data_IF_423842979855
#
_entry.id   IF_423842979855
#
_cell.length_a   1.000
_cell.length_b   1.000
_cell.length_c   1.000
_cell.angle_alpha   90.00
_cell.angle_beta   90.00
_cell.angle_gamma   90.00
#
_symmetry.space_group_name_H-M   'P 1'
#
loop_
_entity.id
_entity.type
_entity.pdbx_description
1 polymer ?
#
# COMPACT_ATOMS: atom_id res chain seq x y z
N UNK A 1 7.60 25.26 -9.83
CA UNK A 1 7.76 25.06 -8.23
C UNK A 1 6.93 23.74 -8.28
N UNK A 2 5.70 23.62 -8.29
CA UNK A 2 5.26 22.70 -8.10
C UNK A 2 5.40 21.36 -8.66
N UNK A 3 6.02 21.39 -9.67
CA UNK A 3 6.52 19.81 -10.67
C UNK A 3 7.92 19.63 -9.42
N UNK A 4 8.60 20.61 -8.98
CA UNK A 4 9.77 19.87 -8.08
C UNK A 4 9.66 19.55 -6.88
N UNK A 5 8.39 20.35 -6.06
CA UNK A 5 8.24 19.71 -4.43
C UNK A 5 7.44 18.54 -4.86
N UNK A 6 6.53 18.03 -5.70
CA UNK A 6 5.93 16.85 -6.22
C UNK A 6 7.39 15.83 -6.74
N UNK A 7 8.15 15.77 -6.91
CA UNK A 7 9.56 15.16 -6.79
C UNK A 7 10.67 14.82 -5.49
N UNK A 8 10.34 16.03 -4.35
CA UNK A 8 10.93 16.15 -3.36
C UNK A 8 10.17 15.09 -2.06
N UNK A 9 9.00 15.19 -2.63
CA UNK A 9 8.13 14.03 -1.64
C UNK A 9 8.33 12.85 -2.40
N UNK A 10 8.56 12.47 -3.71
CA UNK A 10 8.52 11.43 -4.48
C UNK A 10 10.15 10.45 -3.59
N UNK A 11 10.77 11.31 -3.69
CA UNK A 11 12.20 11.12 -2.97
C UNK A 11 12.16 10.58 -1.57
N UNK A 12 11.24 11.44 -0.60
CA UNK A 12 11.21 10.79 0.91
C UNK A 12 10.74 9.50 1.24
N UNK A 13 9.38 9.25 0.56
CA UNK A 13 8.36 8.11 0.29
C UNK A 13 9.30 7.16 -0.36
N UNK A 14 10.07 7.41 -1.31
CA UNK A 14 10.79 6.38 -1.85
C UNK A 14 11.91 6.18 -0.42
N UNK A 15 12.55 6.71 0.45
CA UNK A 15 13.14 6.94 1.45
C UNK A 15 12.52 6.17 2.41
N UNK A 16 11.17 6.14 2.92
CA UNK A 16 10.71 5.38 3.57
C UNK A 16 11.18 3.74 3.66
N UNK A 17 10.95 3.41 1.90
CA UNK A 17 10.92 1.89 1.92
C UNK A 17 12.53 1.83 1.85
N UNK A 18 13.09 2.35 1.66
CA UNK A 18 14.52 2.37 1.72
C UNK A 18 15.18 2.62 3.30
N UNK A 19 14.43 3.38 4.23
CA UNK A 19 15.05 2.82 5.29
C UNK A 19 14.33 1.76 6.32
N UNK A 20 13.26 1.35 5.67
CA UNK A 20 12.43 -0.06 6.28
C UNK A 20 13.79 -1.75 5.81
N UNK A 21 14.76 -1.05 4.91
CA UNK A 21 16.12 -1.97 4.62
C UNK A 21 16.86 -2.02 5.63
N UNK A 22 16.87 -1.43 6.41
CA UNK A 22 17.69 -0.83 7.44
C UNK A 22 17.64 -1.43 8.93
N UNK A 23 16.41 -1.99 9.53
CA UNK A 23 15.71 -1.74 10.75
C UNK A 23 15.34 -3.18 11.43
N UNK A 24 15.92 -4.24 10.20
CA UNK A 24 15.52 -5.72 11.12
C UNK A 24 16.37 -6.75 10.60
N UNK A 25 17.68 -6.55 10.36
CA UNK A 25 18.92 -7.60 10.60
C UNK A 25 18.74 -8.18 12.07
N UNK A 26 17.79 -8.98 12.04
CA UNK A 26 18.07 -10.19 13.31
C UNK A 26 19.28 -10.95 13.06
N UNK A 27 20.30 -10.57 13.93
CA UNK A 27 20.96 -11.27 14.06
C UNK A 27 21.77 -12.47 14.25
N UNK A 28 21.02 -13.32 14.13
CA UNK A 28 21.24 -15.02 13.98
C UNK A 28 20.13 -15.30 12.49
N UNK A 29 19.45 -14.73 11.91
CA UNK A 29 18.95 -15.10 10.71
C UNK A 29 19.98 -16.14 9.87
N UNK A 30 20.11 -16.91 9.27
CA UNK A 30 20.71 -17.68 8.24
C UNK A 30 19.96 -17.13 7.18
N UNK A 31 20.94 -16.65 6.07
CA UNK A 31 20.43 -16.34 4.75
C UNK A 31 20.90 -17.42 3.68
N UNK A 32 19.92 -17.49 2.51
CA UNK A 32 20.47 -18.66 1.57
C UNK A 32 19.62 -17.97 0.25
N UNK A 33 19.81 -19.01 -0.95
CA UNK A 33 19.19 -18.58 -1.91
C UNK A 33 18.69 -20.18 -2.41
N UNK A 34 17.82 -20.24 -3.17
CA UNK A 34 17.26 -21.33 -3.66
C UNK A 34 17.32 -21.10 -5.39
N UNK A 35 18.32 -21.97 -6.25
CA UNK A 35 18.41 -21.88 -7.83
C UNK A 35 17.61 -22.83 -7.89
N UNK A 36 16.40 -22.28 -9.07
CA UNK A 36 16.21 -23.19 -10.09
C UNK A 36 16.74 -23.62 -11.15
N UNK A 37 16.59 -24.69 -11.78
CA UNK A 37 17.10 -25.18 -13.46
C UNK A 37 17.16 -24.14 -14.28
N UNK A 38 15.98 -23.17 -14.41
CA UNK A 38 15.64 -22.43 -15.01
C UNK A 38 16.63 -20.72 -14.93
N UNK A 39 17.44 -20.91 -13.68
CA UNK A 39 17.96 -19.80 -13.23
C UNK A 39 17.52 -18.72 -12.51
N UNK A 40 15.84 -19.20 -11.87
CA UNK A 40 15.33 -18.41 -10.72
C UNK A 40 16.25 -18.43 -9.41
N UNK A 41 16.51 -17.03 -8.92
CA UNK A 41 16.44 -17.07 -7.55
C UNK A 41 15.82 -16.27 -6.72
N UNK A 42 15.39 -17.50 -5.46
CA UNK A 42 14.50 -17.00 -4.22
C UNK A 42 15.27 -16.86 -3.17
N UNK A 43 15.74 -15.90 -2.47
CA UNK A 43 16.43 -15.64 -1.98
C UNK A 43 15.77 -15.49 -0.22
N UNK A 44 16.33 -15.79 0.53
CA UNK A 44 15.59 -16.39 1.56
C UNK A 44 16.30 -15.85 3.27
N UNK A 45 15.46 -16.31 4.50
CA UNK A 45 16.27 -15.78 5.31
C UNK A 45 15.28 -17.15 6.22
N UNK A 46 16.15 -17.65 7.26
CA UNK A 46 15.45 -18.76 8.32
C UNK A 46 15.10 -17.64 9.34
N UNK A 47 13.75 -17.80 9.69
CA UNK A 47 13.16 -17.21 10.98
C UNK A 47 12.45 -18.35 11.66
N UNK A 48 12.56 -18.35 13.01
CA UNK A 48 12.49 -19.52 13.69
C UNK A 48 11.91 -20.98 13.33
N UNK A 49 12.89 -21.36 12.43
CA UNK A 49 12.52 -22.89 11.61
C UNK A 49 11.44 -23.15 10.65
N UNK A 50 11.54 -21.75 10.10
CA UNK A 50 10.75 -21.76 8.44
C UNK A 50 11.56 -20.60 7.60
N UNK A 51 11.44 -20.83 6.56
CA UNK A 51 11.52 -19.79 5.24
C UNK A 51 10.78 -18.40 5.24
N UNK A 52 11.67 -17.36 5.38
CA UNK A 52 10.49 -16.32 4.48
C UNK A 52 11.60 -15.92 3.43
N UNK A 53 10.91 -15.65 2.28
CA UNK A 53 11.37 -14.92 1.25
C UNK A 53 11.94 -13.64 1.37
N UNK A 54 12.88 -13.49 0.77
CA UNK A 54 13.16 -11.73 0.98
C UNK A 54 13.37 -11.01 -0.50
N UNK A 55 13.31 -12.29 -1.63
CA UNK A 55 14.02 -11.54 -2.88
C UNK A 55 13.55 -12.54 -4.16
N UNK A 56 13.30 -12.48 -4.81
CA UNK A 56 13.46 -12.93 -6.50
C UNK A 56 13.74 -12.28 -7.44
N UNK A 57 14.41 -13.00 -8.03
CA UNK A 57 14.83 -12.49 -9.47
C UNK A 57 15.73 -13.47 -10.37
N UNK A 58 15.83 -13.19 -11.76
CA UNK A 58 15.97 -14.29 -13.06
C UNK A 58 17.53 -13.66 -12.65
N UNK A 59 18.59 -15.00 -13.07
CA UNK A 59 19.70 -14.94 -13.55
C UNK A 59 19.89 -13.93 -14.55
N UNK A 60 20.86 -12.97 -14.86
CA UNK A 60 21.04 -12.34 -16.14
C UNK A 60 21.57 -13.02 -17.18
N UNK A 61 20.92 -12.86 -18.65
CA UNK A 61 21.10 -14.40 -19.74
C UNK A 61 20.47 -15.53 -19.84
N UNK A 62 19.58 -15.85 -18.82
CA UNK A 62 18.79 -16.77 -18.54
C UNK A 62 17.13 -15.85 -18.78
N UNK A 63 16.44 -17.10 -19.42
CA UNK A 63 14.66 -16.62 -19.81
C UNK A 63 13.91 -16.51 -18.86
N UNK A 64 13.28 -15.23 -18.21
CA UNK A 64 11.95 -15.02 -17.52
C UNK A 64 10.86 -16.06 -17.87
N UNK A 65 10.57 -16.48 -16.95
CA UNK A 65 9.15 -17.67 -17.05
C UNK A 65 8.02 -16.71 -17.00
N UNK A 66 7.25 -16.91 -17.73
CA UNK A 66 5.47 -16.55 -17.83
C UNK A 66 5.01 -16.37 -16.62
N UNK A 67 5.57 -17.84 -15.47
CA UNK A 67 4.62 -17.75 -14.61
C UNK A 67 6.11 -18.27 -13.20
N UNK A 68 5.66 -17.13 -12.44
CA UNK A 68 6.87 -17.36 -11.06
C UNK A 68 5.98 -18.70 -10.03
N UNK A 69 6.21 -19.47 -10.05
CA UNK A 69 6.16 -20.87 -9.30
C UNK A 69 6.58 -20.50 -8.09
N UNK A 70 6.48 -20.04 -6.79
CA UNK A 70 7.19 -20.30 -5.55
C UNK A 70 7.28 -21.19 -4.85
N UNK A 71 8.10 -21.78 -5.01
CA UNK A 71 8.53 -23.23 -3.88
C UNK A 71 7.87 -23.20 -2.67
N UNK A 72 7.18 -24.48 -2.29
CA UNK A 72 6.80 -25.17 -0.77
C UNK A 72 7.58 -24.80 0.06
N UNK A 73 9.06 -24.74 -0.14
CA UNK A 73 10.24 -24.89 0.55
C UNK A 73 11.23 -24.49 0.01
N UNK A 74 12.17 -23.75 0.93
CA UNK A 74 13.69 -22.82 0.67
C UNK A 74 14.70 -23.18 1.62
N UNK A 75 15.89 -23.82 0.89
CA UNK A 75 16.92 -24.64 1.84
C UNK A 75 16.51 -26.20 3.33
N UNK A 76 15.29 -26.69 2.58
CA UNK A 76 14.85 -27.84 3.67
C UNK A 76 13.58 -26.78 4.29
N UNK A 77 13.60 -25.69 4.84
CA UNK A 77 12.60 -25.03 5.43
C UNK A 77 11.65 -24.60 4.71
N UNK A 78 10.02 -25.34 5.38
CA UNK A 78 8.77 -24.68 5.16
C UNK A 78 9.01 -22.96 4.71
N UNK A 79 8.59 -22.60 3.56
CA UNK A 79 8.04 -21.74 3.48
C UNK A 79 6.80 -21.11 4.15
N UNK A 80 7.32 -20.04 4.94
CA UNK A 80 5.30 -19.34 5.70
C UNK A 80 5.45 -17.71 5.10
N UNK A 81 6.42 -17.54 4.97
CA UNK A 81 6.45 -16.04 4.83
C UNK A 81 7.04 -15.40 3.70
N UNK A 82 6.47 -14.77 2.87
CA UNK A 82 6.70 -13.31 1.73
C UNK A 82 7.05 -12.37 2.71
N UNK A 83 8.42 -11.68 2.25
CA UNK A 83 8.77 -10.66 2.99
C UNK A 83 8.90 -9.10 2.70
N UNK A 84 9.55 -8.19 2.85
CA UNK A 84 9.05 -7.17 2.41
C UNK A 84 9.61 -7.09 0.98
N UNK A 85 9.14 -6.53 -0.13
CA UNK A 85 9.33 -6.29 -0.99
C UNK A 85 10.10 -7.36 -2.23
N UNK A 86 9.63 -8.80 -1.55
CA UNK A 86 10.13 -9.76 -2.18
C UNK A 86 9.99 -9.69 -3.87
N UNK A 87 8.52 -9.59 -4.15
CA UNK A 87 8.38 -9.09 -5.50
C UNK A 87 8.21 -7.76 -6.38
N UNK A 88 9.28 -6.93 -5.59
CA UNK A 88 9.80 -5.78 -6.20
C UNK A 88 10.56 -5.64 -7.65
N UNK A 89 9.62 -4.89 -8.77
CA UNK A 89 10.79 -4.95 -9.90
C UNK A 89 10.62 -3.53 -10.53
N UNK A 90 10.92 -2.60 -9.79
CA UNK A 90 10.86 -1.02 -9.78
C UNK A 90 12.27 -1.06 -9.54
N UNK A 91 12.90 -1.44 -8.79
CA UNK A 91 13.95 -1.46 -8.33
C UNK A 91 15.45 -2.55 -9.51
N UNK A 92 16.30 -1.98 -9.42
CA UNK A 92 17.17 -2.97 -10.23
C UNK A 92 18.04 -3.78 -8.96
N UNK A 93 18.86 -4.79 -9.29
CA UNK A 93 19.57 -5.51 -8.67
C UNK A 93 21.34 -5.41 -8.71
N UNK A 94 21.90 -5.79 -8.28
CA UNK A 94 23.46 -5.43 -8.61
C UNK A 94 23.96 -7.36 -8.40
N UNK A 95 24.00 -7.81 -9.44
CA UNK A 95 24.98 -9.03 -9.72
C UNK A 95 26.58 -8.63 -10.77
N UNK A 96 27.39 -9.18 -10.23
CA UNK A 96 28.65 -9.70 -10.39
C UNK A 96 28.91 -7.82 -11.03
N UNK A 97 28.87 -6.88 -10.14
CA UNK A 97 29.26 -5.95 -10.49
C UNK A 97 28.87 -4.83 -11.30
N UNK A 98 27.50 -5.49 -11.68
CA UNK A 98 26.57 -4.64 -12.49
C UNK A 98 25.21 -4.83 -12.42
N UNK A 99 24.22 -3.94 -12.59
CA UNK A 99 23.03 -3.37 -12.44
C UNK A 99 22.30 -4.31 -13.75
N UNK A 100 20.94 -5.06 -12.79
CA UNK A 100 19.93 -5.45 -14.13
C UNK A 100 18.95 -5.07 -13.42
N UNK A 101 18.16 -5.35 -14.45
CA UNK A 101 16.51 -5.37 -13.82
C UNK A 101 16.30 -7.06 -13.22
N UNK A 102 15.43 -6.92 -12.46
CA UNK A 102 15.37 -8.13 -11.87
C UNK A 102 14.74 -9.57 -12.17
N UNK A 103 13.87 -9.38 -13.32
CA UNK A 103 13.55 -9.73 -14.38
C UNK A 103 12.76 -9.43 -15.29
N UNK A 104 12.52 -10.05 -16.77
CA UNK A 104 11.96 -9.38 -17.73
C UNK A 104 11.01 -8.79 -17.38
N UNK A 105 10.25 -7.43 -17.21
CA UNK A 105 9.09 -7.23 -16.41
C UNK A 105 8.18 -7.37 -17.39
N UNK A 106 7.98 -7.49 -19.08
CA UNK A 106 7.46 -7.60 -20.27
C UNK A 106 6.67 -8.71 -19.97
N UNK A 107 8.01 -10.33 -19.45
CA UNK A 107 7.14 -11.14 -20.10
C UNK A 107 6.19 -11.73 -18.62
N UNK A 108 6.62 -11.90 -17.37
CA UNK A 108 6.07 -12.24 -16.24
C UNK A 108 4.55 -11.92 -15.47
N UNK A 109 3.66 -12.47 -16.30
CA UNK A 109 2.14 -12.55 -16.62
C UNK A 109 1.58 -13.06 -15.03
N UNK A 110 2.06 -14.04 -14.70
CA UNK A 110 1.79 -14.38 -12.81
C UNK A 110 2.76 -14.95 -12.01
N UNK A 111 2.42 -14.69 -10.65
CA UNK A 111 2.67 -14.85 -9.41
C UNK A 111 2.07 -15.71 -8.80
N UNK A 112 2.33 -17.03 -8.57
CA UNK A 112 1.96 -17.89 -7.85
C UNK A 112 2.48 -18.31 -6.14
N UNK A 113 1.58 -18.18 -5.34
CA UNK A 113 2.73 -18.23 -3.86
C UNK A 113 1.81 -19.69 -3.65
N UNK A 114 2.65 -20.65 -2.93
CA UNK A 114 1.68 -21.75 -2.96
C UNK A 114 1.51 -21.85 -1.20
N UNK A 115 0.50 -23.10 -1.27
CA UNK A 115 0.14 -23.72 -0.08
C UNK A 115 1.20 -23.90 1.44
N UNK A 116 1.07 -23.53 2.41
CA UNK A 116 1.73 -23.15 3.47
C UNK A 116 2.17 -22.20 3.73
N UNK A 117 2.19 -20.55 2.62
CA UNK A 117 2.11 -19.91 3.51
C UNK A 117 1.52 -19.07 4.08
N UNK A 118 1.70 -18.41 4.85
CA UNK A 118 0.71 -17.64 5.94
C UNK A 118 0.62 -16.35 6.34
N UNK A 119 1.53 -15.58 6.01
CA UNK A 119 1.95 -14.31 5.99
C UNK A 119 2.44 -13.47 4.93
N UNK A 120 1.85 -12.35 5.03
CA UNK A 120 2.37 -11.72 3.78
C UNK A 120 2.72 -10.47 4.45
N UNK A 121 3.98 -10.18 4.89
CA UNK A 121 4.73 -8.67 5.01
C UNK A 121 4.06 -7.63 4.31
N UNK A 122 4.31 -7.02 5.00
CA UNK A 122 4.25 -5.32 4.78
C UNK A 122 5.11 -4.90 3.67
N UNK A 123 4.24 -4.22 2.57
CA UNK A 123 4.86 -4.11 1.15
C UNK A 123 5.32 -5.41 0.55
N UNK A 124 5.06 -6.54 1.07
CA UNK A 124 5.37 -7.61 0.23
C UNK A 124 5.43 -7.94 -1.43
N UNK A 125 4.18 -7.14 -1.96
CA UNK A 125 4.38 -6.76 -3.58
C UNK A 125 4.71 -5.89 -3.64
N UNK A 126 5.41 -4.53 -3.10
CA UNK A 126 5.50 -3.20 -3.06
C UNK A 126 6.06 -3.17 -4.47
N UNK A 127 5.84 -2.37 -5.24
CA UNK A 127 5.84 -1.79 -6.97
C UNK A 127 6.31 -3.45 -7.58
N UNK A 128 5.41 -4.14 -7.78
CA UNK A 128 5.36 -5.27 -8.53
C UNK A 128 4.43 -4.53 -9.56
N UNK A 129 5.32 -4.11 -10.77
CA UNK A 129 4.30 -3.69 -11.86
C UNK A 129 4.15 -4.49 -13.32
N UNK A 130 3.50 -4.05 -13.89
CA UNK A 130 3.34 -5.45 -14.89
C UNK A 130 3.05 -6.77 -15.12
N UNK A 131 2.60 -7.51 -13.76
CA UNK A 131 2.37 -8.20 -13.32
C UNK A 131 0.49 -8.53 -13.29
N UNK A 132 -0.03 -9.65 -14.10
CA UNK A 132 -1.22 -9.50 -14.71
C UNK A 132 -2.23 -10.09 -13.65
N UNK A 133 -1.78 -11.15 -12.78
CA UNK A 133 -2.44 -11.82 -12.07
C UNK A 133 -1.10 -12.68 -10.55
N UNK A 134 -1.53 -11.72 -9.14
CA UNK A 134 -1.23 -12.92 -8.06
C UNK A 134 -2.18 -13.76 -7.42
N UNK A 135 -1.55 -14.98 -7.49
CA UNK A 135 -2.51 -16.35 -6.63
C UNK A 135 -2.20 -15.77 -5.25
N UNK A 136 -3.14 -15.55 -4.70
CA UNK A 136 -2.80 -16.49 -3.09
C UNK A 136 -3.45 -17.68 -2.91
N UNK A 137 -2.78 -18.18 -1.58
CA UNK A 137 -3.24 -19.68 -0.99
C UNK A 137 -4.56 -19.65 -0.11
N UNK A 138 -4.81 -20.94 0.37
CA UNK A 138 -5.79 -20.98 1.33
C UNK A 138 -5.37 -21.04 2.30
N UNK A 139 -4.21 -21.08 2.72
CA UNK A 139 -2.96 -21.19 4.19
C UNK A 139 -2.97 -19.70 4.41
N UNK A 140 -3.28 -18.77 3.36
CA UNK A 140 -3.10 -17.22 4.00
C UNK A 140 -3.43 -16.57 5.25
N UNK A 141 -2.81 -16.50 6.28
CA UNK A 141 -3.67 -16.08 7.61
C UNK A 141 -3.14 -14.56 7.87
N UNK A 142 -2.20 -14.01 7.57
CA UNK A 142 -2.06 -12.87 8.08
C UNK A 142 -1.36 -11.91 6.82
N UNK A 143 -1.74 -10.80 6.06
CA UNK A 143 -1.58 -9.47 5.72
C UNK A 143 -1.44 -8.37 6.09
N UNK A 144 0.11 -8.19 6.67
CA UNK A 144 0.47 -7.22 7.84
C UNK A 144 0.08 -5.85 6.44
N UNK A 145 -0.57 -5.10 7.65
CA UNK A 145 -0.95 -3.69 7.06
C UNK A 145 -0.35 -2.91 6.50
N UNK A 146 -0.50 -1.87 5.54
CA UNK A 146 0.11 -0.75 4.91
C UNK A 146 0.43 -0.34 3.79
N UNK A 147 1.06 -1.60 2.98
CA UNK A 147 1.82 -1.47 1.89
C UNK A 147 1.73 -2.55 0.73
N UNK A 148 1.47 -3.64 1.26
CA UNK A 148 2.09 -5.09 0.97
C UNK A 148 1.23 -4.95 -0.61
N UNK A 149 0.37 -4.18 -1.18
CA UNK A 149 -0.21 -4.36 -2.56
C UNK A 149 0.07 -2.54 -2.90
N UNK A 150 0.36 -1.81 -2.88
CA UNK A 150 1.45 -0.43 -2.95
C UNK A 150 2.10 -0.49 -4.56
N UNK A 151 1.19 0.46 -5.54
CA UNK A 151 1.97 0.19 -6.66
C UNK A 151 1.38 -1.41 -7.60
N UNK A 152 1.03 -1.72 -7.17
CA UNK A 152 0.57 -3.05 -7.32
C UNK A 152 -0.78 -2.84 -8.87
N UNK A 153 0.20 -3.63 -9.95
CA UNK A 153 -1.99 -3.68 -11.24
C UNK A 153 -1.91 -4.67 -11.33
N UNK A 154 -1.88 -6.23 -10.56
CA UNK A 154 -2.19 -7.33 -10.83
C UNK A 154 -4.03 -7.60 -10.60
N UNK A 155 -4.45 -8.38 -10.77
CA UNK A 155 -5.67 -8.96 -10.65
C UNK A 155 -5.58 -9.98 -9.22
N UNK A 156 -5.87 -10.06 -8.10
CA UNK A 156 -5.44 -11.16 -7.09
C UNK A 156 -6.89 -12.38 -7.36
N UNK A 157 -6.23 -13.41 -7.05
CA UNK A 157 -7.08 -15.00 -7.37
C UNK A 157 -6.80 -14.83 -5.58
N UNK A 158 -7.49 -15.73 -5.26
CA UNK A 158 -7.48 -16.19 -3.38
C UNK A 158 -8.38 -17.63 -4.00
N UNK A 159 -7.04 -18.60 -3.48
CA UNK A 159 -7.40 -20.22 -3.48
C UNK A 159 -9.20 -19.77 -2.57
N UNK A 160 -9.97 -20.98 -3.12
CA UNK A 160 -11.07 -21.43 -1.98
C UNK A 160 -11.04 -21.45 -1.11
N UNK A 161 -12.05 -21.30 -0.50
CA UNK A 161 -11.97 -21.60 1.25
C UNK A 161 -11.04 -20.55 2.17
N UNK A 162 -10.41 -19.40 1.59
CA UNK A 162 -9.28 -18.99 2.53
C UNK A 162 -10.19 -18.45 3.94
N UNK A 163 -10.30 -18.30 5.05
CA UNK A 163 -10.65 -18.43 6.42
C UNK A 163 -10.86 -16.76 6.59
N UNK A 164 -10.00 -15.76 6.27
CA UNK A 164 -9.35 -14.55 6.93
C UNK A 164 -9.92 -13.44 5.86
N UNK A 165 -9.55 -13.99 4.32
CA UNK A 165 -9.40 -12.99 3.30
C UNK A 165 -11.12 -13.54 2.32
N UNK A 166 -11.55 -12.41 1.32
CA UNK A 166 -11.97 -12.71 0.12
C UNK A 166 -11.48 -11.91 -0.93
N UNK A 167 -11.96 -12.49 -1.72
CA UNK A 167 -11.92 -11.33 -3.04
C UNK A 167 -13.30 -11.53 -3.77
N UNK A 168 -13.95 -10.50 -4.34
CA UNK A 168 -14.78 -10.24 -4.82
C UNK A 168 -15.28 -9.27 -5.34
N UNK A 169 -15.26 -9.20 -7.04
CA UNK A 169 -15.35 -8.05 -8.01
C UNK A 169 -14.42 -7.06 -7.99
N UNK A 170 -12.85 -7.52 -7.46
CA UNK A 170 -11.74 -7.18 -7.63
C UNK A 170 -11.48 -6.61 -6.34
N UNK A 171 -12.37 -6.75 -5.23
CA UNK A 171 -11.75 -6.26 -4.30
C UNK A 171 -11.21 -7.20 -3.22
N UNK A 172 -10.36 -7.25 -2.60
CA UNK A 172 -9.52 -8.01 -1.73
C UNK A 172 -9.86 -7.45 -0.13
N UNK A 173 -10.27 -8.65 0.78
CA UNK A 173 -10.89 -7.69 1.80
C UNK A 173 -10.76 -8.74 3.14
N UNK A 174 -10.40 -8.22 4.48
CA UNK A 174 -10.65 -8.92 5.34
C UNK A 174 -11.82 -9.15 5.93
N UNK A 175 -12.43 -10.06 6.10
CA UNK A 175 -13.50 -10.86 6.72
C UNK A 175 -13.78 -10.40 8.38
N UNK A 176 -12.22 -10.61 8.77
CA UNK A 176 -12.38 -10.78 10.27
C UNK A 176 -12.51 -9.06 11.10
N UNK A 177 -12.36 -8.29 9.97
CA UNK A 177 -12.20 -6.97 10.55
C UNK A 177 -12.83 -5.47 9.62
N UNK A 178 -13.51 -6.86 8.49
CA UNK A 178 -14.18 -5.94 7.71
C UNK A 178 -13.55 -4.48 6.86
N UNK A 179 -12.08 -5.02 6.68
CA UNK A 179 -11.21 -4.02 5.45
C UNK A 179 -10.95 -4.16 4.30
N UNK A 180 -11.20 -3.06 3.33
CA UNK A 180 -10.95 -3.02 2.37
C UNK A 180 -9.33 -2.90 2.47
N UNK A 181 -8.29 -3.87 1.48
CA UNK A 181 -7.15 -4.43 1.54
C UNK A 181 -6.13 -3.64 0.27
N UNK A 182 -7.13 -4.07 -0.77
CA UNK A 182 -6.99 -3.46 -2.05
C UNK A 182 -8.09 -3.78 -2.92
N UNK A 183 -7.84 -2.68 -3.91
CA UNK A 183 -8.73 -2.66 -5.28
C UNK A 183 -7.98 -3.40 -6.85
N UNK A 184 -8.31 -4.34 -7.26
CA UNK A 184 -7.61 -5.18 -8.53
C UNK A 184 -8.41 -3.92 -9.93
N UNK A 185 -7.55 -3.97 -10.80
CA UNK A 185 -8.02 -3.11 -11.63
C UNK A 185 -9.59 -3.34 -12.34
N UNK A 186 -10.03 -4.63 -12.57
CA UNK A 186 -11.21 -5.07 -12.83
C UNK A 186 -12.16 -4.62 -11.49
N UNK A 187 -11.48 -3.72 -10.49
CA UNK A 187 -12.87 -3.01 -10.04
C UNK A 187 -13.24 -1.84 -10.24
N UNK A 188 -12.71 -1.44 -11.33
CA UNK A 188 -13.28 0.04 -11.93
C UNK A 188 -14.59 0.13 -12.46
N UNK A 189 -15.35 -0.26 -12.76
CA UNK A 189 -16.81 -0.14 -12.80
C UNK A 189 -17.63 -1.00 -11.83
N UNK A 190 -16.97 -0.98 -11.07
CA UNK A 190 -17.68 -1.23 -9.32
C UNK A 190 -18.05 -0.57 -8.34
N UNK A 191 -19.20 -0.50 -7.63
CA UNK A 191 -19.00 0.82 -6.68
C UNK A 191 -17.77 0.12 -5.54
N UNK A 192 -17.70 0.98 -4.76
CA UNK A 192 -16.31 0.61 -3.39
C UNK A 192 -17.32 -0.39 -2.49
N UNK A 193 -16.57 -1.57 -2.04
CA UNK A 193 -17.74 -2.75 -1.17
C UNK A 193 -18.12 -1.97 0.32
N UNK A 194 -19.28 -2.64 0.61
CA UNK A 194 -19.35 -1.88 2.02
C UNK A 194 -18.86 -2.96 3.51
N UNK A 195 -17.82 -1.87 3.59
CA UNK A 195 -16.39 -2.08 4.98
C UNK A 195 -16.43 -1.19 5.77
N UNK A 196 -16.01 -0.98 7.04
CA UNK A 196 -15.78 -0.04 7.49
C UNK A 196 -14.76 0.46 8.03
N UNK A 197 -13.80 -0.37 6.56
CA UNK A 197 -12.36 0.21 6.89
C UNK A 197 -11.58 0.02 5.74
N UNK A 198 -10.95 1.17 4.95
CA UNK A 198 -10.22 1.10 3.92
C UNK A 198 -8.94 1.47 4.67
N UNK A 199 -7.69 0.23 4.55
CA UNK A 199 -6.66 0.27 4.63
C UNK A 199 -5.54 1.17 3.72
N UNK A 200 -4.29 1.96 4.27
CA UNK A 200 -3.61 2.57 3.16
C UNK A 200 -3.23 1.80 1.67
N UNK A 201 -3.50 2.67 0.84
CA UNK A 201 -2.82 2.11 -0.23
C UNK A 201 -4.33 1.43 -1.17
N UNK A 202 -5.40 1.08 -0.51
CA UNK A 202 -6.12 0.19 -0.92
C UNK A 202 -6.68 0.62 -2.31
N UNK A 203 -7.16 2.05 -2.38
CA UNK A 203 -7.46 2.68 -3.70
C UNK A 203 -6.71 2.73 -4.92
N UNK A 204 -5.61 2.80 -4.70
CA UNK A 204 -4.89 2.87 -5.52
C UNK A 204 -5.19 2.98 -6.81
N UNK A 205 -5.60 1.04 -7.35
CA UNK A 205 -5.74 1.71 -8.77
C UNK A 205 -7.35 2.29 -9.17
N UNK A 206 -8.08 2.13 -7.87
CA UNK A 206 -9.55 2.75 -8.33
C UNK A 206 -9.27 3.88 -8.38
N UNK A 207 -8.77 4.90 -7.46
CA UNK A 207 -8.85 6.61 -7.83
C UNK A 207 -8.61 6.81 -9.61
N UNK A 208 -7.74 5.78 -10.13
CA UNK A 208 -7.28 6.20 -11.52
C UNK A 208 -8.64 6.41 -12.38
N UNK A 209 -9.92 5.27 -12.14
CA UNK A 209 -10.79 5.23 -13.19
C UNK A 209 -11.71 6.36 -12.59
N UNK A 210 -11.95 6.71 -10.95
CA UNK A 210 -12.71 7.75 -10.33
C UNK A 210 -12.30 8.83 -10.41
N UNK A 211 -13.00 9.77 -11.64
CA UNK A 211 -12.87 10.99 -10.92
C UNK A 211 -13.69 11.80 -10.06
N UNK A 212 -14.34 11.02 -9.06
CA UNK A 212 -14.74 11.59 -8.08
C UNK A 212 -15.19 10.19 -6.60
N UNK A 213 -14.34 11.09 -5.60
CA UNK A 213 -14.07 9.24 -4.69
C UNK A 213 -15.20 9.45 -4.18
N UNK A 214 -16.15 8.39 -4.18
CA UNK A 214 -17.24 8.37 -2.99
C UNK A 214 -17.45 7.33 -2.17
N UNK A 215 -17.45 7.24 -0.82
CA UNK A 215 -16.71 5.86 0.13
C UNK A 215 -18.82 5.72 0.51
N UNK A 216 -18.49 4.23 1.15
CA UNK A 216 -20.00 3.45 1.55
C UNK A 216 -20.38 4.20 2.86
N UNK A 217 -21.43 4.82 3.19
CA UNK A 217 -21.71 4.69 3.99
C UNK A 217 -21.97 4.18 5.65
N UNK A 218 -20.87 3.11 5.97
CA UNK A 218 -20.40 1.92 6.39
C UNK A 218 -19.06 1.99 6.45
N UNK A 219 -18.03 3.09 5.80
CA UNK A 219 -16.97 3.46 6.18
C UNK A 219 -16.44 4.14 7.32
N UNK A 220 -16.15 3.55 8.44
CA UNK A 220 -15.41 4.60 9.66
C UNK A 220 -14.29 5.07 10.00
N UNK A 221 -13.85 4.52 8.72
CA UNK A 221 -11.94 4.83 9.11
C UNK A 221 -11.33 4.54 7.71
N UNK A 222 -10.77 5.94 7.20
CA UNK A 222 -9.56 6.31 5.74
C UNK A 222 -8.40 5.79 6.13
N UNK A 223 -7.65 4.95 5.24
CA UNK A 223 -6.54 4.89 5.69
C UNK A 223 -5.38 5.64 5.03
N UNK A 224 -4.38 5.71 5.30
CA UNK A 224 -3.15 6.83 4.35
C UNK A 224 -3.37 6.47 2.64
N UNK A 225 -2.77 7.39 2.35
CA UNK A 225 -2.26 7.46 0.68
C UNK A 225 -3.44 6.63 -0.04
N UNK A 226 -4.47 6.38 0.19
CA UNK A 226 -5.79 6.03 -1.15
C UNK A 226 -6.31 7.01 -1.98
N UNK A 227 -5.31 8.49 -1.93
CA UNK A 227 -5.44 9.18 -3.42
C UNK A 227 -4.04 9.78 -4.23
N UNK A 228 -2.74 8.81 -3.50
CA UNK A 228 -1.76 9.33 -3.96
C UNK A 228 -1.35 8.75 -5.20
N UNK A 229 -1.04 10.03 -6.06
CA UNK A 229 -0.68 10.23 -7.61
C UNK A 229 -1.99 10.39 -8.32
N UNK A 230 -3.12 10.65 -7.78
CA UNK A 230 -3.90 10.58 -8.69
C UNK A 230 -4.37 12.39 -9.09
N UNK A 231 -3.91 12.07 -11.00
CA UNK A 231 -3.98 13.36 -11.66
C UNK A 231 -5.22 13.37 -12.07
N UNK A 232 -6.23 12.84 -12.27
CA UNK A 232 -8.00 12.71 -13.02
C UNK A 232 -8.07 12.85 -11.85
N UNK A 233 -8.62 12.92 -10.11
CA UNK A 233 -9.37 12.95 -9.08
C UNK A 233 -9.87 14.63 -9.57
N UNK A 234 -11.24 14.63 -9.18
CA UNK A 234 -11.56 15.97 -9.08
C UNK A 234 -12.34 16.34 -7.55
N UNK A 235 -13.11 15.14 -7.24
CA UNK A 235 -14.15 15.52 -5.86
C UNK A 235 -13.71 14.15 -4.78
N UNK A 236 -13.84 14.89 -3.70
CA UNK A 236 -13.76 13.57 -2.61
C UNK A 236 -15.06 13.78 -1.91
N UNK A 237 -15.76 13.04 -1.55
CA UNK A 237 -16.87 13.50 -0.73
C UNK A 237 -16.54 12.45 0.61
N UNK A 238 -16.45 12.64 1.64
CA UNK A 238 -16.28 11.66 3.23
C UNK A 238 -18.05 10.84 3.66
N UNK A 239 -17.99 10.41 3.83
CA UNK A 239 -19.85 10.56 3.99
C UNK A 239 -20.00 10.14 5.53
N UNK A 240 -21.21 10.15 6.29
CA UNK A 240 -21.51 10.49 7.57
C UNK A 240 -21.02 9.55 8.32
N UNK A 241 -20.35 8.40 8.05
CA UNK A 241 -19.93 7.33 9.44
C UNK A 241 -18.18 7.51 9.10
N UNK A 242 -17.47 8.63 8.30
CA UNK A 242 -16.74 8.67 8.64
C UNK A 242 -16.27 9.46 9.74
N UNK A 243 -15.33 8.66 10.71
CA UNK A 243 -15.38 9.43 12.32
C UNK A 243 -13.73 9.85 12.72
N UNK A 244 -12.76 9.16 11.20
CA UNK A 244 -11.20 9.31 11.29
C UNK A 244 -10.51 9.68 10.33
N UNK A 245 -9.67 10.61 9.82
CA UNK A 245 -8.81 10.36 8.32
C UNK A 245 -7.68 9.93 8.67
N UNK A 246 -6.89 8.94 8.06
CA UNK A 246 -5.58 8.58 8.56
C UNK A 246 -4.67 10.37 8.03
N UNK A 247 -3.52 9.54 8.37
CA UNK A 247 -2.42 11.05 8.44
C UNK A 247 -2.11 10.62 6.80
N UNK A 248 -1.77 11.55 5.68
CA UNK A 248 -2.05 11.18 4.16
C UNK A 248 -2.97 10.78 4.07
N UNK A 249 -3.79 10.62 3.89
CA UNK A 249 -5.32 9.81 3.58
C UNK A 249 -5.41 10.43 1.90
N UNK A 250 -5.68 11.40 1.72
CA UNK A 250 -5.96 11.75 0.58
C UNK A 250 -4.54 12.88 0.73
N UNK A 251 -3.54 12.26 0.23
CA UNK A 251 -2.46 13.34 0.38
C UNK A 251 -1.76 13.56 -1.55
N UNK A 252 -1.42 14.82 -1.79
CA UNK A 252 -1.16 14.30 -3.50
C UNK A 252 -2.09 14.13 -4.49
N UNK A 253 -2.59 14.64 -4.82
CA UNK A 253 -4.02 14.56 -5.80
C UNK A 253 -4.35 15.70 -6.65
N UNK A 254 -4.98 15.86 -7.28
CA UNK A 254 -5.92 16.38 -8.94
C UNK A 254 -6.55 17.08 -7.85
N UNK A 255 -7.71 16.92 -6.50
CA UNK A 255 -8.81 17.02 -6.28
C UNK A 255 -9.07 18.36 -5.81
N UNK A 256 -10.32 19.10 -6.53
CA UNK A 256 -10.25 20.61 -6.85
C UNK A 256 -11.72 20.90 -5.56
N UNK A 257 -12.40 19.93 -5.05
CA UNK A 257 -13.49 19.81 -4.34
C UNK A 257 -13.54 18.76 -3.44
N UNK A 258 -13.50 19.15 -1.77
CA UNK A 258 -13.61 18.02 -0.61
C UNK A 258 -15.26 18.58 -0.23
N UNK A 259 -15.98 17.29 0.14
CA UNK A 259 -16.61 17.44 1.20
C UNK A 259 -16.31 16.90 2.53
N UNK A 260 -16.35 17.44 3.74
CA UNK A 260 -16.64 16.59 4.94
C UNK A 260 -17.67 16.62 5.46
N UNK A 261 -17.71 15.58 6.40
CA UNK A 261 -19.46 14.83 7.08
C UNK A 261 -18.72 15.41 7.97
N UNK A 262 -20.63 16.14 8.92
CA UNK A 262 -20.14 16.59 10.45
C UNK A 262 -20.51 14.93 10.98
N UNK A 263 -19.67 14.76 11.81
CA UNK A 263 -19.45 13.47 12.78
C UNK A 263 -17.64 13.23 12.64
N UNK A 264 -17.36 14.09 11.55
CA UNK A 264 -15.27 13.83 11.32
C UNK A 264 -14.88 14.51 12.68
N UNK A 265 -13.95 13.50 13.26
CA UNK A 265 -13.84 14.00 14.54
C UNK A 265 -12.13 14.59 14.61
N UNK A 266 -11.26 13.94 13.09
CA UNK A 266 -9.56 13.52 13.31
C UNK A 266 -9.39 13.62 11.74
N UNK A 267 -8.85 14.90 11.53
CA UNK A 267 -7.96 14.97 10.19
C UNK A 267 -6.55 14.56 10.34
N UNK A 268 -6.01 13.55 9.73
CA UNK A 268 -4.66 13.05 9.49
C UNK A 268 -3.67 13.74 9.59
N UNK A 269 -2.13 14.19 9.75
CA UNK A 269 -1.28 15.09 9.54
C UNK A 269 -1.06 14.51 7.56
N UNK A 270 -0.88 16.15 7.09
CA UNK A 270 -0.68 16.00 5.49
C UNK A 270 -1.95 15.46 4.84
N UNK A 271 -3.47 15.53 5.48
CA UNK A 271 -4.06 14.52 5.03
C UNK A 271 -4.74 15.02 3.67
N UNK A 272 -4.95 16.24 3.33
CA UNK A 272 -5.05 16.91 1.94
C UNK A 272 -3.92 17.64 1.63
N UNK A 273 -2.37 17.33 2.21
CA UNK A 273 -1.71 18.46 1.65
C UNK A 273 -1.58 17.96 -0.17
N UNK A 274 -0.24 18.81 -0.80
CA UNK A 274 -0.37 18.48 -1.88
C UNK A 274 -1.58 18.27 -2.88
N UNK A 275 -2.37 18.71 -2.32
CA UNK A 275 -3.95 18.93 -3.50
C UNK A 275 -4.27 20.00 -4.41
N UNK A 276 -5.00 19.89 -4.80
CA UNK A 276 -5.18 21.43 -5.74
C UNK A 276 -6.70 22.36 -5.31
N UNK A 277 -7.19 21.54 -4.01
CA UNK A 277 -8.53 22.38 -2.99
C UNK A 277 -7.87 24.06 -3.15
N UNK A 278 -8.86 24.90 -3.19
CA UNK A 278 -8.41 25.79 -2.82
C UNK A 278 -9.13 26.92 -1.55
N UNK A 279 -10.15 26.35 -0.70
CA UNK A 279 -10.83 26.31 0.40
C UNK A 279 -11.37 25.62 0.90
N UNK A 280 -11.49 25.07 2.20
CA UNK A 280 -11.96 23.90 3.03
C UNK A 280 -13.04 24.81 4.04
N UNK A 281 -13.95 23.86 4.38
CA UNK A 281 -14.96 23.91 5.53
C UNK A 281 -14.49 23.08 7.02
N UNK A 282 -13.90 22.86 7.44
CA UNK A 282 -13.83 22.16 8.81
C UNK A 282 -14.83 21.72 9.53
N UNK A 283 -15.37 20.69 9.82
CA UNK A 283 -17.01 20.64 10.47
C UNK A 283 -16.62 21.00 11.51
N UNK A 284 -18.33 21.73 12.92
CA UNK A 284 -17.89 21.80 13.80
C UNK A 284 -17.53 20.36 14.85
N UNK A 285 -17.99 19.63 13.86
CA UNK A 285 -17.48 17.99 14.86
C UNK A 285 -16.00 17.94 14.94
N UNK A 286 -15.31 18.14 14.06
CA UNK A 286 -13.76 18.10 13.98
C UNK A 286 -12.80 18.78 15.84
N UNK A 287 -12.32 17.93 16.10
CA UNK A 287 -11.44 18.00 17.51
C UNK A 287 -10.19 18.01 16.77
N UNK A 288 -9.29 17.40 16.26
CA UNK A 288 -7.96 17.35 15.55
C UNK A 288 -7.78 17.51 14.18
N UNK A 289 -6.49 18.46 14.35
CA UNK A 289 -5.86 18.45 12.82
C UNK A 289 -4.96 18.39 13.11
N UNK A 290 -4.22 17.55 11.91
CA UNK A 290 -2.95 16.88 11.98
C UNK A 290 -1.93 17.88 10.86
N UNK A 291 -0.85 17.89 11.66
CA UNK A 291 0.52 18.67 10.86
C UNK A 291 0.47 18.91 9.48
N UNK A 292 0.29 20.01 9.53
CA UNK A 292 0.48 20.55 7.27
C UNK A 292 -0.95 19.89 7.28
N UNK A 293 -1.61 19.68 7.35
CA UNK A 293 -3.05 18.50 6.97
C UNK A 293 -3.71 19.76 5.80
N UNK A 294 -3.16 20.74 5.17
CA UNK A 294 -4.37 21.63 4.55
C UNK A 294 -2.76 22.61 3.39
N UNK A 295 -1.67 22.35 3.90
CA UNK A 295 -0.14 22.69 3.18
C UNK A 295 -0.61 23.25 2.25
N UNK A 296 -1.36 22.81 0.86
CA UNK A 296 -1.90 22.81 -0.32
C UNK A 296 -2.47 24.43 -0.37
N UNK A 297 -2.86 25.05 0.67
CA UNK A 297 -3.55 26.46 0.35
C UNK A 297 -3.47 27.00 1.79
N UNK A 298 -2.91 28.43 1.52
CA UNK A 298 -3.32 29.95 2.41
C UNK A 298 -4.39 29.58 3.37
N UNK A 299 -4.35 29.73 5.09
CA UNK A 299 -4.89 29.89 6.39
C UNK A 299 -6.05 30.45 6.29
N UNK A 300 -6.28 31.34 5.15
CA UNK A 300 -7.11 32.33 4.94
C UNK A 300 -8.78 31.90 4.07
N UNK A 301 -8.42 30.35 3.68
CA UNK A 301 -9.46 29.68 2.94
C UNK A 301 -9.75 28.80 3.57
N UNK A 302 -9.52 28.72 5.01
CA UNK A 302 -9.70 27.41 5.56
C UNK A 302 -10.55 27.38 6.89
N UNK A 303 -12.14 27.80 6.60
CA UNK A 303 -13.03 28.08 7.82
C UNK A 303 -13.20 26.88 8.73
N UNK A 304 -12.75 26.68 10.27
CA UNK A 304 -12.71 25.99 11.02
C UNK A 304 -14.13 26.24 12.10
N UNK A 305 -14.90 25.13 11.96
CA UNK A 305 -16.42 25.52 12.61
C UNK A 305 -16.54 25.61 14.60
N UNK A 306 -15.03 24.42 14.41
CA UNK A 306 -15.14 24.09 16.22
C UNK A 306 -14.22 25.13 16.51
N UNK A 307 -14.32 26.43 17.19
CA UNK A 307 -13.27 27.24 18.17
C UNK A 307 -12.31 26.55 19.05
N UNK A 308 -12.83 25.20 19.52
CA UNK A 308 -11.93 24.52 20.35
C UNK A 308 -11.26 23.24 19.69
N UNK A 309 -10.71 23.25 17.98
CA UNK A 309 -10.19 22.14 17.74
C UNK A 309 -8.66 22.65 17.92
N UNK A 310 -7.78 21.61 18.42
CA UNK A 310 -6.50 21.53 18.10
C UNK A 310 -5.76 21.20 17.04
N UNK A 311 -5.05 22.31 16.43
CA UNK A 311 -3.74 21.94 15.58
C UNK A 311 -2.34 21.19 16.18
N UNK A 312 -2.35 20.07 15.23
CA UNK A 312 -0.68 19.37 15.53
C UNK A 312 -0.35 20.18 15.66
N UNK A 313 1.03 20.56 16.25
CA UNK A 313 2.74 21.08 16.12
C UNK A 313 3.42 20.23 15.60
N UNK A 314 4.82 20.91 14.47
CA UNK A 314 5.33 20.14 14.21
C UNK A 314 6.34 18.97 14.76
N UNK A 315 6.41 19.73 16.44
CA UNK A 315 7.24 19.01 17.73
C UNK A 315 6.25 18.08 17.91
N UNK A 316 4.95 18.15 18.47
CA UNK A 316 3.92 16.36 17.73
C UNK A 316 4.00 15.50 17.43
N UNK A 317 4.27 16.19 15.94
CA UNK A 317 3.46 15.05 14.82
C UNK A 317 5.89 14.33 14.86
N UNK A 318 6.62 15.13 14.87
CA UNK A 318 7.82 14.35 14.90
C UNK A 318 8.10 13.46 16.04
N UNK A 319 7.56 14.27 17.27
CA UNK A 319 7.50 12.55 18.46
C UNK A 319 7.08 11.41 18.47
N UNK A 320 5.75 11.55 17.96
CA UNK A 320 4.64 10.16 17.78
C UNK A 320 5.66 8.96 15.94
N UNK A 321 5.97 10.31 15.07
CA UNK A 321 7.02 9.62 14.30
C UNK A 321 8.25 9.20 14.60
N UNK A 322 9.24 9.26 15.40
CA UNK A 322 10.31 8.92 16.33
C UNK A 322 10.40 7.80 16.94
N UNK A 323 8.94 7.35 17.32
CA UNK A 323 8.65 6.41 18.08
C UNK A 323 8.54 4.93 17.53
N UNK A 324 8.21 5.30 16.33
CA UNK A 324 7.99 3.99 15.58
C UNK A 324 8.87 3.19 14.67
#
# INVERSE_FOLDING_TARGET
MKKLRKQVYKVEIILCCLLLLLSTINANASEGTHVSDSGEQFEYVVVNGYARLTSYWVLPGRDTPAEIHVPEELGGYPLKEIGLAAFNNWDTIEYQGETYDPYDKDKVQRIVIPEGVTTLKDGAFTCCHDVSEISLPSTLDTIEKGFAFQHVTAEIVLAEENQNYIVNNGFLIDKRTDTLLYCAPSAKDQPLPMVKCIEAHALDNYGYFHPILTFPETVEYIGGFNAYDLVNLDTIVVPESVVELADYAFFCNSATNVTLNEGLKRIGAYAFAETDINSIVVPSTVEWIGFDAFSCMEEENITVLNPNCVWETEEDYNLRHENK
#
